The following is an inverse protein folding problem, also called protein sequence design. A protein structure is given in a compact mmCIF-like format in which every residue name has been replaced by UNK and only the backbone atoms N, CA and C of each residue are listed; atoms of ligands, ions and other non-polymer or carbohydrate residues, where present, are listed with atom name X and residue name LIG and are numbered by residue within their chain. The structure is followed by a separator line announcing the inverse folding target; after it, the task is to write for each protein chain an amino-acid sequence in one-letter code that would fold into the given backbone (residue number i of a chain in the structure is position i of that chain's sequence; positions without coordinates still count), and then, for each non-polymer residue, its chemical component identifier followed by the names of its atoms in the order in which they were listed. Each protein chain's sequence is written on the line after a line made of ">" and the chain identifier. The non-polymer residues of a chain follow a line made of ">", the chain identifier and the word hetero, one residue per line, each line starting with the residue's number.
data_IF_600347216779
#
_entry.id   IF_600347216779
#
_cell.length_a   1.000
_cell.length_b   1.000
_cell.length_c   1.000
_cell.angle_alpha   90.00
_cell.angle_beta   90.00
_cell.angle_gamma   90.00
#
_symmetry.space_group_name_H-M   'P 1'
#
loop_
_entity.id
_entity.type
_entity.pdbx_description
1 polymer ?
#
# COMPACT_ATOMS: atom_id res chain seq x y z
N UNK A 1 4.26 20.95 -12.60
CA UNK A 1 4.73 19.80 -12.23
C UNK A 1 6.29 19.92 -12.91
N UNK A 2 7.44 19.63 -12.70
CA UNK A 2 8.80 19.03 -13.64
C UNK A 2 8.39 17.95 -14.02
N UNK A 3 7.91 17.51 -14.91
CA UNK A 3 7.81 16.31 -15.21
C UNK A 3 9.36 15.30 -15.83
N UNK A 4 10.49 16.18 -16.70
CA UNK A 4 11.50 15.53 -16.57
C UNK A 4 12.35 14.76 -15.34
N UNK A 5 12.33 15.39 -14.45
CA UNK A 5 12.69 15.07 -12.72
C UNK A 5 12.29 13.50 -13.28
N UNK A 6 10.59 13.03 -13.54
CA UNK A 6 10.23 11.63 -13.32
C UNK A 6 10.47 10.98 -14.14
N UNK A 7 11.46 11.01 -15.63
CA UNK A 7 12.28 10.41 -16.27
C UNK A 7 13.41 10.11 -16.35
N UNK A 8 14.40 11.23 -15.70
CA UNK A 8 15.85 11.27 -15.07
C UNK A 8 16.21 10.14 -14.75
N UNK A 9 17.29 9.41 -14.98
CA UNK A 9 18.04 8.27 -13.91
C UNK A 9 18.19 8.98 -12.13
N UNK A 10 18.01 7.95 -11.57
CA UNK A 10 18.48 8.71 -10.20
C UNK A 10 19.68 7.81 -9.89
N UNK A 11 20.72 8.34 -9.14
CA UNK A 11 21.95 7.73 -8.92
C UNK A 11 21.81 6.40 -7.86
N UNK A 12 22.39 5.45 -8.89
CA UNK A 12 22.26 4.12 -7.68
C UNK A 12 21.25 3.00 -7.29
N UNK A 13 20.18 4.44 -8.07
CA UNK A 13 18.94 3.44 -7.94
C UNK A 13 18.89 1.78 -8.64
N UNK A 14 19.54 2.10 -10.22
CA UNK A 14 19.80 0.67 -10.85
C UNK A 14 20.02 -0.36 -10.07
N UNK A 15 21.72 -0.03 -9.84
CA UNK A 15 22.62 -0.81 -8.67
C UNK A 15 21.76 -1.26 -7.39
N UNK A 16 21.13 -0.40 -6.94
CA UNK A 16 20.05 -0.92 -5.43
C UNK A 16 19.16 -1.95 -5.86
N UNK A 17 18.29 -1.57 -7.27
CA UNK A 17 17.31 -2.84 -7.14
C UNK A 17 18.11 -3.99 -7.54
N UNK A 18 18.70 -3.92 -8.82
CA UNK A 18 19.45 -5.14 -9.34
C UNK A 18 19.99 -6.20 -8.41
N UNK A 19 20.28 -5.41 -6.89
CA UNK A 19 21.25 -6.16 -5.68
C UNK A 19 20.16 -6.64 -5.31
N UNK A 20 19.23 -6.35 -4.72
CA UNK A 20 17.34 -7.18 -3.80
C UNK A 20 16.74 -7.81 -4.90
N UNK A 21 17.11 -7.57 -6.66
CA UNK A 21 16.72 -8.68 -7.30
C UNK A 21 17.51 -10.00 -7.17
N UNK A 22 18.85 -9.91 -6.78
CA UNK A 22 19.82 -11.03 -7.25
C UNK A 22 19.29 -11.71 -6.17
N UNK A 23 19.24 -11.16 -4.61
CA UNK A 23 18.87 -12.05 -3.74
C UNK A 23 17.99 -12.49 -3.49
N UNK A 24 16.46 -11.75 -4.08
CA UNK A 24 15.65 -12.21 -4.21
C UNK A 24 15.30 -13.83 -5.15
N UNK A 25 16.06 -13.82 -6.07
CA UNK A 25 16.71 -14.82 -6.80
C UNK A 25 16.52 -16.25 -6.38
N UNK A 26 17.68 -15.89 -5.25
CA UNK A 26 18.36 -16.83 -4.26
C UNK A 26 16.91 -17.14 -3.40
N UNK A 27 16.27 -16.15 -2.88
CA UNK A 27 15.10 -16.99 -2.49
C UNK A 27 14.12 -18.10 -2.79
N UNK A 28 14.22 -17.95 -4.30
CA UNK A 28 13.52 -18.90 -5.08
C UNK A 28 13.66 -20.07 -5.63
N UNK A 29 14.99 -20.36 -5.13
CA UNK A 29 15.79 -21.75 -4.74
C UNK A 29 15.74 -22.07 -3.76
N UNK A 30 16.06 -21.30 -2.84
CA UNK A 30 15.92 -21.69 -1.17
C UNK A 30 17.65 -21.61 -0.77
N UNK A 31 17.60 -21.02 0.52
CA UNK A 31 18.80 -21.17 1.57
C UNK A 31 19.83 -22.36 2.19
N UNK A 32 18.79 -23.16 2.17
CA UNK A 32 19.14 -24.62 2.85
C UNK A 32 20.59 -25.03 1.70
N UNK A 33 20.91 -25.49 0.30
CA UNK A 33 21.70 -25.67 -0.40
C UNK A 33 21.64 -24.90 -1.48
N UNK A 34 22.43 -23.56 -1.45
CA UNK A 34 22.48 -22.77 -2.35
C UNK A 34 23.71 -22.75 -3.28
N UNK A 35 23.36 -23.02 -5.02
CA UNK A 35 24.65 -23.15 -5.73
C UNK A 35 25.59 -21.65 -5.95
N UNK A 36 26.69 -22.19 -6.56
CA UNK A 36 27.76 -20.90 -6.39
C UNK A 36 27.27 -19.72 -7.22
N UNK A 37 25.94 -19.76 -8.12
CA UNK A 37 25.87 -18.13 -8.90
C UNK A 37 24.59 -17.89 -7.92
N UNK A 38 24.33 -18.35 -6.93
CA UNK A 38 22.99 -17.70 -6.10
C UNK A 38 23.96 -17.11 -4.94
N UNK A 39 25.52 -17.64 -4.43
CA UNK A 39 25.99 -16.64 -3.52
C UNK A 39 26.38 -15.37 -4.53
N UNK A 40 26.63 -14.95 -5.38
CA UNK A 40 26.94 -13.47 -5.87
C UNK A 40 25.92 -13.05 -5.81
N UNK A 41 24.29 -13.28 -5.86
CA UNK A 41 23.46 -12.18 -5.02
C UNK A 41 23.52 -12.24 -3.45
N UNK A 42 24.03 -12.68 -3.07
CA UNK A 42 23.76 -13.04 -1.27
C UNK A 42 24.97 -11.58 -0.94
N UNK A 43 26.34 -12.26 -1.44
CA UNK A 43 27.20 -10.79 -1.73
C UNK A 43 27.01 -9.43 -2.19
N UNK A 44 26.04 -9.75 -3.25
CA UNK A 44 25.93 -8.58 -3.96
C UNK A 44 25.05 -7.38 -3.02
N UNK A 45 24.16 -8.10 -1.90
CA UNK A 45 23.43 -7.51 -1.22
C UNK A 45 24.38 -6.87 0.09
N UNK A 46 25.08 -7.70 0.16
CA UNK A 46 25.87 -7.69 1.80
C UNK A 46 26.92 -6.23 0.79
N UNK A 47 27.35 -6.24 0.03
CA UNK A 47 28.54 -5.55 -0.61
C UNK A 47 27.64 -3.97 -0.66
N UNK A 48 26.33 -3.90 -0.97
CA UNK A 48 25.34 -2.98 -1.02
C UNK A 48 24.95 -1.93 -0.04
N UNK A 49 24.99 -2.49 1.15
CA UNK A 49 24.97 -2.33 2.61
C UNK A 49 26.25 -2.10 3.21
N UNK A 50 27.23 -2.37 2.88
CA UNK A 50 29.05 -2.33 3.25
C UNK A 50 28.95 -0.57 4.17
N UNK A 51 28.57 0.34 3.86
CA UNK A 51 28.99 1.16 3.84
C UNK A 51 27.98 1.81 5.34
N UNK A 52 27.12 0.78 5.75
CA UNK A 52 25.71 1.23 6.44
C UNK A 52 26.46 0.25 8.18
N UNK A 53 25.68 0.79 9.20
CA UNK A 53 25.80 -0.15 10.62
C UNK A 53 25.43 -1.73 10.52
N UNK A 54 24.92 -2.06 8.97
CA UNK A 54 24.37 -3.32 9.23
C UNK A 54 25.95 -4.48 8.41
N UNK A 55 26.71 -3.65 7.66
CA UNK A 55 27.78 -3.92 7.08
C UNK A 55 28.21 -5.34 7.74
N UNK A 56 28.59 -5.28 9.13
CA UNK A 56 29.65 -6.75 9.57
C UNK A 56 28.52 -7.85 9.68
N UNK A 57 27.56 -7.62 10.23
CA UNK A 57 26.15 -8.61 10.23
C UNK A 57 25.38 -9.38 9.07
N UNK A 58 24.88 -8.33 8.12
CA UNK A 58 25.22 -8.55 6.65
C UNK A 58 26.05 -9.45 5.51
N UNK A 59 27.36 -9.11 5.90
CA UNK A 59 28.55 -9.95 5.34
C UNK A 59 28.66 -11.56 6.22
N UNK A 60 28.52 -11.19 7.44
CA UNK A 60 28.11 -12.68 7.96
C UNK A 60 27.35 -13.50 7.54
N UNK A 61 26.07 -12.83 7.57
CA UNK A 61 25.02 -13.50 6.80
C UNK A 61 25.09 -14.19 5.77
N UNK A 62 25.06 -13.28 4.77
CA UNK A 62 26.25 -13.52 3.23
C UNK A 62 26.76 -15.21 3.24
N UNK A 63 27.75 -14.82 4.09
CA UNK A 63 28.29 -16.14 3.95
C UNK A 63 28.15 -17.67 4.69
N UNK A 64 27.54 -17.54 5.79
CA UNK A 64 27.11 -18.43 6.41
C UNK A 64 25.57 -18.55 5.49
N UNK A 65 24.80 -18.08 4.63
CA UNK A 65 23.76 -18.45 3.80
C UNK A 65 24.56 -19.01 2.39
N UNK A 66 25.65 -18.52 1.92
CA UNK A 66 26.15 -19.08 1.10
C UNK A 66 26.56 -20.71 1.26
N UNK A 67 27.57 -20.99 2.19
CA UNK A 67 27.99 -22.13 3.56
C UNK A 67 27.00 -23.03 3.37
N UNK A 68 25.10 -22.83 3.09
CA UNK A 68 24.05 -23.24 3.26
C UNK A 68 24.07 -23.62 5.38
N UNK A 69 24.16 -23.16 6.15
CA UNK A 69 24.55 -22.67 7.17
C UNK A 69 23.94 -21.52 8.63
N UNK A 70 22.89 -20.91 7.35
CA UNK A 70 22.56 -19.87 8.20
C UNK A 70 21.38 -20.37 8.88
N UNK A 71 21.72 -19.79 10.72
CA UNK A 71 20.26 -19.58 11.21
C UNK A 71 19.49 -18.61 11.10
N UNK A 72 18.74 -18.74 12.15
CA UNK A 72 17.36 -17.26 12.36
C UNK A 72 17.92 -16.24 12.19
N UNK A 73 18.70 -15.61 13.34
CA UNK A 73 19.55 -14.65 13.23
C UNK A 73 20.04 -13.60 11.58
N UNK A 74 20.98 -14.78 10.85
CA UNK A 74 21.00 -14.29 9.37
C UNK A 74 19.89 -14.23 8.82
N UNK A 75 18.92 -15.04 8.57
CA UNK A 75 17.80 -14.62 7.98
C UNK A 75 17.15 -13.14 8.30
N UNK A 76 16.90 -12.76 9.17
CA UNK A 76 17.01 -11.44 10.14
C UNK A 76 17.97 -10.31 9.32
N UNK A 77 18.90 -10.32 9.79
CA UNK A 77 19.63 -9.97 8.99
C UNK A 77 20.00 -9.19 7.59
N UNK A 78 20.11 -10.37 6.87
CA UNK A 78 19.35 -10.25 5.36
C UNK A 78 18.26 -9.78 4.95
N UNK A 79 16.82 -10.23 5.50
CA UNK A 79 15.46 -9.30 5.17
C UNK A 79 15.59 -7.89 5.77
N UNK A 80 16.55 -7.63 6.71
CA UNK A 80 17.03 -6.05 7.19
C UNK A 80 17.61 -5.55 6.29
N UNK A 81 18.80 -6.18 5.53
CA UNK A 81 19.63 -5.63 4.94
C UNK A 81 18.61 -4.77 3.62
N UNK A 82 17.55 -6.04 2.63
CA UNK A 82 16.89 -5.83 2.12
C UNK A 82 15.69 -4.89 1.56
N UNK A 83 15.24 -4.59 3.22
CA UNK A 83 14.42 -3.74 3.51
C UNK A 83 15.14 -2.31 3.58
N UNK A 84 15.87 -2.30 4.15
CA UNK A 84 16.67 -0.82 4.29
C UNK A 84 17.12 -0.51 3.04
N UNK A 85 17.46 -1.29 2.11
CA UNK A 85 18.42 -0.99 0.30
C UNK A 85 16.73 -0.67 0.00
N UNK A 86 15.73 -1.18 0.21
CA UNK A 86 14.47 -0.52 -0.52
C UNK A 86 13.98 0.45 -0.13
N UNK A 87 14.62 0.67 1.26
CA UNK A 87 14.27 1.92 2.51
C UNK A 87 14.74 3.18 1.63
N UNK A 88 16.05 3.00 1.16
CA UNK A 88 16.74 3.99 0.57
C UNK A 88 16.62 4.26 -0.80
N UNK A 89 16.32 3.65 -1.86
CA UNK A 89 15.45 3.33 -2.90
C UNK A 89 13.95 4.17 -3.34
N UNK A 90 13.10 4.12 -1.82
CA UNK A 90 11.96 4.67 -1.23
C UNK A 90 12.80 6.10 -1.07
N UNK A 91 13.53 6.64 -0.43
CA UNK A 91 13.86 8.07 0.08
C UNK A 91 14.24 8.69 -1.50
N UNK A 92 15.55 8.45 -2.09
CA UNK A 92 15.83 8.83 -3.19
C UNK A 92 14.81 8.69 -4.37
N UNK A 93 13.38 8.07 -4.09
CA UNK A 93 12.50 8.73 -5.39
C UNK A 93 11.49 9.68 -4.46
N UNK A 94 11.20 9.57 -3.53
CA UNK A 94 10.70 10.23 -2.52
C UNK A 94 11.16 11.82 -2.76
N UNK A 95 12.21 11.95 -2.78
CA UNK A 95 13.34 13.19 -2.94
C UNK A 95 12.82 13.99 -4.38
N UNK A 96 12.80 12.97 -5.84
CA UNK A 96 12.72 13.13 -6.82
C UNK A 96 11.42 13.93 -6.79
N UNK A 97 10.32 13.25 -6.33
CA UNK A 97 8.70 13.24 -6.60
C UNK A 97 8.43 14.46 -5.74
N UNK A 98 9.19 14.53 -4.40
CA UNK A 98 9.09 16.31 -3.84
C UNK A 98 9.59 17.30 -5.18
N UNK A 99 10.68 17.24 -5.91
CA UNK A 99 11.11 18.26 -6.57
C UNK A 99 10.19 18.61 -7.47
N UNK A 100 9.83 17.15 -8.59
CA UNK A 100 8.77 17.50 -9.53
C UNK A 100 7.79 18.02 -9.40
N UNK A 101 6.94 17.85 -8.28
CA UNK A 101 5.48 18.32 -7.31
C UNK A 101 6.14 19.91 -7.19
N UNK A 102 7.09 20.41 -6.39
CA UNK A 102 7.55 21.48 -6.18
C UNK A 102 6.74 21.86 -4.63
N UNK A 103 6.62 20.78 -3.80
CA UNK A 103 5.79 20.67 -2.32
C UNK A 103 6.95 20.99 -1.39
N UNK A 104 6.59 22.11 0.10
CA UNK A 104 7.04 21.89 1.38
C UNK A 104 7.69 21.04 1.63
N UNK A 105 8.73 20.70 1.89
CA UNK A 105 8.80 19.48 3.44
C UNK A 105 8.63 19.87 4.66
N UNK A 106 7.93 18.65 4.76
CA UNK A 106 8.05 19.34 6.32
C UNK A 106 9.74 18.99 7.21
N UNK A 107 9.90 19.84 8.09
CA UNK A 107 10.56 19.71 9.02
C UNK A 107 10.57 18.47 10.08
N UNK A 108 11.50 17.29 9.64
CA UNK A 108 11.78 16.11 10.46
C UNK A 108 11.83 16.59 12.02
N UNK A 109 10.41 16.73 12.50
CA UNK A 109 10.49 16.23 14.31
C UNK A 109 10.56 15.03 14.39
N UNK A 110 12.25 14.82 14.89
CA UNK A 110 13.21 13.76 15.02
C UNK A 110 12.72 13.61 16.89
N UNK A 111 11.74 13.03 16.76
CA UNK A 111 10.90 13.03 18.52
C UNK A 111 10.26 11.64 18.16
N UNK A 112 9.99 10.76 18.78
CA UNK A 112 9.34 9.38 19.21
C UNK A 112 9.42 8.15 19.02
N UNK A 113 10.49 8.22 19.74
CA UNK A 113 11.25 7.03 19.74
C UNK A 113 9.82 6.52 21.21
N UNK A 114 9.33 5.49 20.77
CA UNK A 114 8.12 4.74 21.70
C UNK A 114 9.01 4.17 22.61
N UNK A 115 8.73 4.33 23.94
CA UNK A 115 9.20 3.32 24.98
C UNK A 115 9.00 2.15 24.21
N UNK A 116 9.94 0.93 24.71
CA UNK A 116 9.86 -0.64 24.71
C UNK A 116 8.05 -0.97 25.79
N UNK A 117 7.41 -1.24 25.53
CA UNK A 117 6.16 -1.56 26.32
C UNK A 117 6.46 -3.20 26.93
N UNK A 118 6.34 -3.56 27.90
CA UNK A 118 6.42 -4.80 28.72
C UNK A 118 5.95 -5.40 27.58
N UNK A 119 6.54 -6.50 26.74
CA UNK A 119 6.04 -7.08 26.19
C UNK A 119 5.50 -8.47 26.88
N UNK A 120 4.11 -8.55 26.54
CA UNK A 120 3.65 -9.90 26.91
C UNK A 120 4.75 -11.40 26.45
N UNK A 121 4.57 -12.47 27.33
CA UNK A 121 5.54 -13.17 27.49
C UNK A 121 5.19 -14.33 26.11
N UNK A 122 3.62 -14.35 26.76
CA UNK A 122 2.89 -14.70 25.09
C UNK A 122 2.87 -14.35 23.56
N UNK A 123 3.03 -13.03 23.34
CA UNK A 123 3.27 -12.35 22.41
C UNK A 123 4.71 -12.73 21.89
N UNK A 124 5.91 -13.06 23.06
CA UNK A 124 6.98 -13.45 22.71
C UNK A 124 6.71 -14.77 22.00
N UNK A 125 6.25 -15.50 22.23
CA UNK A 125 6.38 -17.15 22.19
C UNK A 125 5.92 -16.78 20.57
N UNK A 126 4.61 -16.23 20.30
CA UNK A 126 4.06 -16.17 19.26
C UNK A 126 5.00 -15.93 17.62
N UNK A 127 5.75 -14.93 18.29
CA UNK A 127 6.73 -14.18 17.00
C UNK A 127 7.82 -14.84 16.65
N UNK A 128 8.44 -16.24 18.19
CA UNK A 128 8.94 -17.08 17.47
C UNK A 128 8.73 -18.37 16.61
N UNK A 129 7.44 -18.51 17.04
CA UNK A 129 6.81 -19.82 15.79
C UNK A 129 6.23 -18.85 14.31
N UNK A 130 5.74 -18.04 14.48
CA UNK A 130 6.02 -17.10 13.10
C UNK A 130 7.67 -17.06 12.41
N UNK A 131 8.45 -16.53 13.19
CA UNK A 131 9.88 -16.68 12.40
C UNK A 131 10.48 -18.18 12.27
N UNK A 132 10.50 -19.23 12.94
CA UNK A 132 10.64 -20.52 12.84
C UNK A 132 10.03 -21.01 11.21
N UNK A 133 8.40 -20.56 11.28
CA UNK A 133 7.76 -20.84 10.05
C UNK A 133 8.74 -20.28 8.22
N UNK A 134 8.69 -18.80 8.86
CA UNK A 134 9.42 -17.95 7.98
C UNK A 134 10.84 -17.99 7.25
N UNK A 135 11.45 -19.01 8.38
CA UNK A 135 13.00 -19.95 8.86
C UNK A 135 12.77 -20.82 7.95
N UNK A 136 11.82 -21.44 7.83
CA UNK A 136 11.70 -22.53 6.84
C UNK A 136 11.35 -22.41 5.19
N UNK A 137 10.22 -21.63 5.28
CA UNK A 137 10.03 -20.95 3.84
C UNK A 137 11.71 -20.27 3.42
N UNK A 138 12.63 -19.81 4.03
CA UNK A 138 13.13 -19.13 3.59
C UNK A 138 14.51 -20.71 3.53
N UNK A 139 14.65 -21.92 3.94
CA UNK A 139 15.18 -22.94 3.69
C UNK A 139 15.01 -23.17 2.55
N UNK A 140 13.61 -23.99 2.33
CA UNK A 140 12.35 -24.63 1.36
C UNK A 140 13.15 -23.33 -0.02
N UNK A 141 12.89 -22.50 -0.02
CA UNK A 141 12.68 -21.93 -1.42
C UNK A 141 11.49 -21.91 -1.86
N UNK A 142 10.91 -20.61 -2.68
CA UNK A 142 9.62 -20.57 -3.69
C UNK A 142 9.42 -21.49 -4.19
N UNK A 143 10.45 -22.43 -4.69
CA UNK A 143 10.61 -23.89 -5.74
C UNK A 143 10.05 -24.88 -4.73
N UNK A 144 10.55 -24.87 -3.62
CA UNK A 144 10.49 -26.01 -2.41
C UNK A 144 8.87 -25.92 -1.64
N UNK A 145 7.97 -25.33 -1.85
CA UNK A 145 7.18 -25.08 -1.15
C UNK A 145 6.60 -26.01 -1.52
N UNK A 146 5.65 -27.05 -0.19
CA UNK A 146 4.59 -28.17 -0.15
C UNK A 146 3.69 -27.76 0.76
N UNK A 147 2.29 -28.09 0.70
CA UNK A 147 1.40 -27.88 1.27
C UNK A 147 1.11 -28.34 2.39
N UNK A 148 2.38 -28.86 3.04
CA UNK A 148 2.71 -29.05 4.83
C UNK A 148 3.29 -27.94 5.28
N UNK A 149 4.07 -27.49 4.42
CA UNK A 149 5.03 -26.98 4.73
C UNK A 149 4.14 -25.05 4.84
N UNK A 150 3.38 -24.76 3.69
CA UNK A 150 2.52 -24.08 3.66
C UNK A 150 1.41 -23.68 5.16
N UNK A 151 0.88 -24.79 4.89
CA UNK A 151 -0.31 -25.08 6.21
C UNK A 151 0.51 -24.75 7.65
N UNK A 152 1.36 -25.01 8.11
CA UNK A 152 2.19 -24.62 9.04
C UNK A 152 1.73 -23.29 9.48
N UNK A 153 1.64 -22.12 9.27
CA UNK A 153 0.99 -21.33 9.38
C UNK A 153 -0.28 -20.99 9.92
N UNK A 154 -1.06 -21.69 9.79
CA UNK A 154 -2.40 -22.11 10.19
C UNK A 154 -2.60 -21.60 11.98
N UNK A 155 -2.14 -22.69 12.32
CA UNK A 155 -2.12 -22.46 13.70
C UNK A 155 -1.51 -21.07 14.62
N UNK A 156 -0.46 -20.80 13.90
CA UNK A 156 0.38 -19.41 14.34
C UNK A 156 -0.71 -18.01 14.12
N UNK A 157 -1.21 -17.94 12.99
CA UNK A 157 -2.10 -16.94 12.56
C UNK A 157 -3.30 -17.22 13.52
N UNK A 158 -4.19 -18.38 13.63
CA UNK A 158 -4.84 -18.36 14.34
C UNK A 158 -5.03 -17.99 15.91
N UNK A 159 -3.91 -18.40 16.64
CA UNK A 159 -3.29 -17.86 17.60
C UNK A 159 -3.41 -16.34 17.98
N UNK A 160 -3.11 -15.63 16.97
CA UNK A 160 -2.38 -14.36 16.73
C UNK A 160 -3.63 -13.19 17.15
N UNK A 161 -4.67 -14.02 15.75
CA UNK A 161 -6.07 -12.80 15.17
C UNK A 161 -6.65 -12.71 16.66
N UNK A 162 -7.00 -13.33 17.87
CA UNK A 162 -7.66 -12.72 19.33
C UNK A 162 -7.16 -11.34 19.47
N UNK A 163 -5.47 -10.98 19.71
CA UNK A 163 -4.64 -10.16 20.42
C UNK A 163 -4.62 -9.02 19.52
N UNK A 164 -5.20 -7.63 19.50
CA UNK A 164 -4.82 -6.59 18.72
C UNK A 164 -3.44 -5.93 18.50
N UNK A 165 -2.32 -6.17 19.53
CA UNK A 165 -1.03 -5.89 18.89
C UNK A 165 -0.45 -6.99 18.01
N UNK A 166 -1.12 -8.39 18.12
CA UNK A 166 -0.53 -9.11 16.84
C UNK A 166 -1.15 -9.18 15.68
N UNK A 167 -2.57 -8.83 15.13
CA UNK A 167 -3.12 -8.54 14.50
C UNK A 167 -2.68 -8.00 13.25
N UNK A 168 -1.35 -7.52 12.96
CA UNK A 168 -0.64 -6.92 11.54
C UNK A 168 0.29 -7.97 11.13
N UNK A 169 0.60 -8.25 12.08
CA UNK A 169 1.47 -9.45 11.86
C UNK A 169 0.75 -10.83 11.43
N UNK A 170 -0.47 -11.38 11.96
CA UNK A 170 -1.35 -12.30 11.62
C UNK A 170 -2.06 -12.60 10.43
N UNK A 171 -2.65 -10.92 9.88
CA UNK A 171 -3.41 -10.61 9.03
C UNK A 171 -2.24 -10.79 7.74
N UNK A 172 -0.86 -10.07 7.99
CA UNK A 172 0.26 -10.55 6.96
C UNK A 172 0.79 -11.75 6.77
N UNK A 173 0.72 -12.48 7.31
CA UNK A 173 1.04 -14.04 7.57
C UNK A 173 0.09 -14.83 6.66
N UNK A 174 -1.50 -14.50 6.97
CA UNK A 174 -2.71 -14.53 6.79
C UNK A 174 -2.45 -14.68 5.18
N UNK A 175 -2.47 -13.54 5.08
CA UNK A 175 -2.54 -13.55 3.18
C UNK A 175 -1.63 -14.21 2.52
N UNK A 176 -0.23 -14.06 3.31
CA UNK A 176 1.48 -14.45 2.57
C UNK A 176 0.99 -16.15 2.63
N UNK A 177 0.19 -16.74 2.92
CA UNK A 177 0.00 -17.96 3.68
C UNK A 177 -0.90 -18.61 2.07
N UNK A 178 -2.09 -18.09 2.16
CA UNK A 178 -2.88 -17.92 1.16
C UNK A 178 -2.19 -18.23 -0.02
N UNK A 179 -2.13 -16.98 -0.73
CA UNK A 179 -1.09 -16.92 -1.73
C UNK A 179 -0.05 -18.23 -2.03
N UNK A 180 0.53 -18.39 -1.36
CA UNK A 180 1.61 -20.17 -1.26
C UNK A 180 0.43 -20.99 -1.39
N UNK A 181 -0.28 -20.90 -0.64
CA UNK A 181 -1.06 -22.11 -0.87
C UNK A 181 -1.73 -22.51 -2.01
N UNK A 182 -2.37 -21.14 -2.84
CA UNK A 182 -2.65 -20.92 -4.28
C UNK A 182 -1.93 -21.40 -5.01
N UNK A 183 -0.50 -21.52 -5.04
CA UNK A 183 0.90 -21.75 -5.84
C UNK A 183 1.17 -22.74 -5.38
N UNK A 184 1.00 -23.86 -4.49
CA UNK A 184 1.04 -25.38 -3.92
C UNK A 184 1.02 -26.55 -4.79
N UNK A 185 1.93 -27.08 -5.34
CA UNK A 185 3.43 -26.88 -5.10
C UNK A 185 4.05 -26.87 -6.29
N UNK A 186 5.10 -25.65 -5.50
CA UNK A 186 6.17 -24.83 -5.84
C UNK A 186 7.14 -25.48 -6.63
N UNK A 187 7.03 -25.97 -6.51
CA UNK A 187 8.49 -26.62 -8.11
C UNK A 187 7.22 -26.64 -9.47
N UNK A 188 6.02 -26.52 -9.49
CA UNK A 188 4.89 -26.71 -10.61
C UNK A 188 4.42 -25.14 -11.32
N UNK A 189 5.12 -24.53 -10.56
CA UNK A 189 5.01 -22.92 -10.53
C UNK A 189 5.58 -22.81 -12.43
N UNK A 190 4.71 -22.31 -12.78
CA UNK A 190 5.37 -21.44 -14.19
C UNK A 190 6.07 -20.53 -13.96
N UNK A 191 5.66 -19.34 -12.91
CA UNK A 191 6.12 -18.01 -12.60
C UNK A 191 6.41 -17.80 -11.47
N UNK A 192 7.37 -17.61 -10.82
CA UNK A 192 6.92 -17.24 -8.96
C UNK A 192 6.90 -15.40 -8.99
N UNK A 193 5.84 -15.11 -8.24
CA UNK A 193 6.11 -13.68 -8.04
C UNK A 193 6.97 -13.09 -7.19
N UNK A 194 8.25 -13.35 -7.58
CA UNK A 194 9.86 -13.45 -6.72
C UNK A 194 9.92 -12.02 -6.08
N UNK A 195 9.77 -10.68 -6.39
CA UNK A 195 9.49 -9.56 -5.66
C UNK A 195 8.75 -9.32 -4.36
N UNK A 196 7.62 -9.82 -4.45
CA UNK A 196 6.23 -9.21 -3.83
C UNK A 196 6.21 -10.84 -3.00
N UNK A 197 6.77 -11.93 -3.27
CA UNK A 197 7.41 -12.79 -2.02
C UNK A 197 7.90 -12.62 -1.27
N UNK A 198 8.86 -11.97 -1.49
CA UNK A 198 10.52 -11.78 -0.61
C UNK A 198 10.20 -10.14 -0.37
N UNK A 199 9.37 -9.13 -0.35
CA UNK A 199 8.53 -8.46 0.29
C UNK A 199 8.01 -8.57 1.29
N UNK A 200 6.89 -9.46 1.24
CA UNK A 200 6.10 -9.94 2.16
C UNK A 200 6.93 -10.75 3.43
N UNK A 201 7.92 -11.65 3.05
CA UNK A 201 8.53 -12.56 3.67
C UNK A 201 9.54 -11.87 4.79
N UNK A 202 10.63 -10.48 4.23
CA UNK A 202 11.14 -10.05 4.50
C UNK A 202 10.38 -9.10 5.49
N UNK A 203 8.79 -8.58 5.29
CA UNK A 203 8.68 -7.79 5.94
C UNK A 203 7.75 -8.96 7.37
N UNK A 204 7.20 -9.79 6.60
CA UNK A 204 6.78 -10.26 8.20
C UNK A 204 8.21 -10.87 8.96
N UNK A 205 8.85 -11.42 8.59
CA UNK A 205 10.36 -11.33 9.50
C UNK A 205 10.68 -10.21 10.27
N UNK A 206 10.55 -9.34 10.11
CA UNK A 206 10.89 -7.95 10.38
C UNK A 206 9.89 -7.85 11.44
N UNK A 207 8.66 -7.45 11.58
CA UNK A 207 7.26 -7.92 12.23
C UNK A 207 7.34 -8.54 13.70
N UNK A 208 8.60 -9.62 13.61
CA UNK A 208 8.62 -10.45 14.41
C UNK A 208 9.60 -10.41 15.61
N UNK A 209 10.80 -9.06 15.22
CA UNK A 209 11.54 -8.56 16.27
C UNK A 209 10.76 -7.35 16.95
N UNK A 210 11.18 -7.93 18.59
CA UNK A 210 10.71 -6.83 19.42
C UNK A 210 10.84 -4.94 18.85
N UNK A 211 9.65 -4.13 19.43
CA UNK A 211 10.28 -3.14 18.96
C UNK A 211 9.59 -2.74 17.18
N UNK A 212 9.16 -3.83 16.42
CA UNK A 212 8.78 -3.18 15.23
C UNK A 212 7.26 -3.26 15.16
N UNK A 213 6.68 -4.04 15.64
CA UNK A 213 5.09 -4.07 15.77
C UNK A 213 4.25 -3.31 16.41
N UNK A 214 5.21 -2.18 17.01
CA UNK A 214 4.40 -0.86 18.15
C UNK A 214 3.19 -0.62 17.20
N UNK A 215 2.13 -0.23 18.02
CA UNK A 215 1.05 0.57 17.74
C UNK A 215 2.05 1.71 16.87
N UNK A 216 1.61 2.74 16.12
CA UNK A 216 2.03 3.92 15.83
C UNK A 216 1.72 4.73 17.32
N UNK A 217 2.73 5.62 17.70
CA UNK A 217 1.95 6.97 18.28
C UNK A 217 1.21 7.91 17.44
N UNK A 218 0.07 8.26 18.36
CA UNK A 218 -1.03 8.96 17.98
C UNK A 218 -1.30 9.96 18.43
N UNK A 219 -1.26 11.24 17.11
CA UNK A 219 -1.56 12.62 18.15
C UNK A 219 -3.20 12.95 17.60
N UNK A 220 -4.02 13.90 18.38
CA UNK A 220 -5.05 14.42 17.76
C UNK A 220 -4.59 15.54 17.30
N UNK A 221 -5.61 15.67 16.27
CA UNK A 221 -5.81 16.92 15.46
C UNK A 221 -7.40 17.34 15.25
N UNK A 222 -7.43 18.83 15.08
CA UNK A 222 -8.76 19.38 14.92
C UNK A 222 -8.51 20.65 13.37
N UNK A 223 -9.26 20.74 12.76
CA UNK A 223 -9.38 21.37 11.65
C UNK A 223 -10.19 21.22 10.20
N UNK A 224 -9.39 21.25 9.29
CA UNK A 224 -10.36 21.34 8.28
C UNK A 224 -10.27 19.86 7.38
N UNK A 225 -10.94 19.22 6.86
CA UNK A 225 -10.52 17.72 5.93
C UNK A 225 -11.30 18.18 4.59
N UNK A 226 -10.30 17.95 3.77
CA UNK A 226 -10.31 18.50 2.38
C UNK A 226 -10.44 17.03 1.33
N UNK A 227 -11.33 16.20 0.95
CA UNK A 227 -11.69 14.95 0.50
C UNK A 227 -10.58 15.66 -1.41
N UNK A 228 -9.70 14.60 -1.81
CA UNK A 228 -9.04 15.11 -2.89
C UNK A 228 -9.21 13.24 -4.36
N UNK A 229 -9.81 12.67 -3.39
CA UNK A 229 -10.17 11.03 -3.80
C UNK A 229 -9.92 9.58 -3.01
N UNK A 230 -10.18 8.77 -4.17
CA UNK A 230 -10.77 7.47 -3.07
C UNK A 230 -9.88 6.39 -4.16
N UNK A 231 -8.42 5.67 -3.11
CA UNK A 231 -8.12 4.74 -3.88
C UNK A 231 -9.27 3.91 -3.03
N UNK A 232 -9.14 2.61 -4.01
CA UNK A 232 -10.62 1.53 -3.39
C UNK A 232 -9.64 0.13 -3.97
N UNK A 233 -8.42 -0.60 -2.82
CA UNK A 233 -8.17 -2.23 -2.94
C UNK A 233 -8.81 -2.84 -2.61
N UNK A 234 -8.68 -4.13 -3.67
CA UNK A 234 -9.69 -5.19 -3.89
C UNK A 234 -8.54 -6.22 -4.04
N UNK A 235 -8.66 -6.98 -2.39
CA UNK A 235 -8.57 -8.57 -2.38
C UNK A 235 -9.50 -9.45 -2.40
N UNK A 236 -9.17 -10.89 -2.67
CA UNK A 236 -10.27 -11.69 -2.58
C UNK A 236 -10.51 -11.82 -1.35
N UNK A 237 -10.10 -11.57 -0.30
CA UNK A 237 -11.02 -11.98 1.17
C UNK A 237 -11.51 -10.47 1.80
N UNK A 238 -10.82 -9.35 1.13
CA UNK A 238 -11.21 -8.24 2.09
C UNK A 238 -10.76 -6.80 0.54
N UNK A 239 -11.89 -5.72 1.47
CA UNK A 239 -11.18 -4.76 0.44
C UNK A 239 -11.37 -3.44 1.69
N UNK A 240 -10.19 -2.67 0.64
CA UNK A 240 -9.73 -1.19 1.77
C UNK A 240 -10.65 -0.39 0.55
N UNK A 241 -11.14 0.91 1.19
CA UNK A 241 -11.04 2.09 0.52
C UNK A 241 -10.59 3.27 1.39
N UNK A 242 -9.61 3.98 0.71
CA UNK A 242 -8.59 4.85 0.88
C UNK A 242 -8.78 6.42 0.66
N UNK A 243 -9.58 7.13 1.65
CA UNK A 243 -9.94 8.35 0.92
C UNK A 243 -8.14 9.72 1.54
N UNK A 244 -7.64 9.91 0.07
CA UNK A 244 -6.72 11.34 0.40
C UNK A 244 -7.07 12.62 0.42
N UNK A 245 -6.98 12.79 0.91
CA UNK A 245 -7.01 14.14 1.59
C UNK A 245 -6.14 15.09 1.98
N UNK A 246 -6.36 16.58 1.99
CA UNK A 246 -5.62 17.80 2.42
C UNK A 246 -6.64 18.29 3.68
N UNK A 247 -5.34 17.99 4.89
CA UNK A 247 -6.24 18.68 6.48
C UNK A 247 -5.64 20.12 6.40
N UNK A 248 -6.46 20.46 7.08
CA UNK A 248 -6.08 22.41 7.41
C UNK A 248 -6.32 22.51 8.71
N UNK A 249 -5.30 22.30 9.63
CA UNK A 249 -5.38 22.83 10.56
C UNK A 249 -6.13 24.15 11.29
N UNK A 250 -7.08 24.06 12.80
CA UNK A 250 -7.56 24.82 13.30
C UNK A 250 -6.93 25.78 13.96
N UNK A 251 -5.86 25.68 13.84
CA UNK A 251 -4.48 26.41 15.22
C UNK A 251 -3.87 27.29 14.02
N UNK A 252 -3.99 27.23 12.68
CA UNK A 252 -3.50 27.67 11.45
C UNK A 252 -2.34 27.29 10.91
N UNK A 253 -1.88 26.32 11.68
CA UNK A 253 -0.74 25.55 10.82
C UNK A 253 -0.27 25.10 9.29
N UNK A 254 0.82 24.75 9.29
CA UNK A 254 1.12 24.09 7.67
C UNK A 254 -0.19 23.04 7.25
N UNK A 255 -1.21 23.09 6.35
CA UNK A 255 -1.41 22.13 5.34
C UNK A 255 -0.77 20.54 5.57
N UNK A 256 -1.70 20.04 5.87
CA UNK A 256 -0.91 18.47 5.39
C UNK A 256 -1.50 17.08 4.77
N UNK A 257 -0.73 16.57 3.92
CA UNK A 257 -1.29 15.74 3.44
C UNK A 257 -1.57 14.21 4.31
N UNK A 258 -3.24 13.80 4.13
CA UNK A 258 -3.22 12.57 5.88
C UNK A 258 -3.99 11.90 4.58
N UNK A 259 -4.20 10.50 5.12
CA UNK A 259 -5.26 9.59 4.33
C UNK A 259 -6.28 9.03 5.71
N UNK A 260 -7.49 8.56 4.82
CA UNK A 260 -8.00 8.00 5.60
C UNK A 260 -8.89 7.02 5.48
N UNK A 261 -8.47 5.69 5.78
CA UNK A 261 -8.84 3.99 5.69
C UNK A 261 -10.21 3.74 6.29
N UNK A 262 -10.63 2.87 5.47
CA UNK A 262 -11.81 1.79 6.24
C UNK A 262 -12.10 0.31 5.46
N UNK A 263 -11.52 -0.33 6.21
CA UNK A 263 -11.49 -2.07 5.33
C UNK A 263 -12.62 -2.79 6.07
N UNK A 264 -13.26 -3.89 4.83
CA UNK A 264 -14.08 -5.19 5.32
C UNK A 264 -13.20 -6.05 5.08
N UNK A 265 -13.72 -7.26 5.55
CA UNK A 265 -14.00 -8.47 4.94
C UNK A 265 -14.92 -8.69 4.32
N UNK A 266 -14.17 -9.67 3.05
CA UNK A 266 -15.85 -9.96 2.03
C UNK A 266 -15.23 -11.33 1.59
N UNK A 267 -16.14 -11.87 0.89
CA UNK A 267 -16.15 -13.55 0.16
C UNK A 267 -15.90 -12.46 -1.48
N UNK A 268 -14.85 -13.51 -1.86
CA UNK A 268 -14.55 -13.65 -3.51
C UNK A 268 -15.40 -12.93 -4.38
N UNK A 269 -16.52 -13.32 -4.10
CA UNK A 269 -18.06 -13.13 -5.12
C UNK A 269 -18.33 -11.64 -5.14
N UNK A 270 -18.22 -10.71 -3.86
CA UNK A 270 -18.42 -9.54 -3.36
C UNK A 270 -17.30 -8.58 -4.19
N UNK A 271 -17.80 -7.94 -5.44
CA UNK A 271 -17.01 -7.57 -6.70
C UNK A 271 -18.03 -5.66 -7.13
N UNK A 272 -17.00 -5.11 -7.77
CA UNK A 272 -17.67 -3.92 -7.97
C UNK A 272 -18.44 -2.94 -7.06
N UNK A 273 -19.34 -2.39 -7.76
CA UNK A 273 -20.18 -1.70 -6.59
C UNK A 273 -20.79 -2.18 -5.41
N UNK A 274 -20.97 -3.25 -5.17
CA UNK A 274 -20.72 -4.57 -4.32
C UNK A 274 -20.11 -3.66 -3.46
N UNK A 275 -19.31 -3.30 -3.21
CA UNK A 275 -17.60 -3.36 -2.52
C UNK A 275 -18.33 -1.85 -1.57
N UNK A 276 -18.79 -0.76 -2.21
CA UNK A 276 -19.30 -0.04 -1.16
C UNK A 276 -20.15 0.00 -0.07
N UNK A 277 -21.29 -1.26 -0.43
CA UNK A 277 -22.11 -1.89 0.69
C UNK A 277 -21.59 -2.26 2.05
N UNK A 278 -20.60 -3.03 1.89
CA UNK A 278 -19.59 -3.21 2.87
C UNK A 278 -19.23 -2.18 3.69
N UNK A 279 -18.65 -0.81 2.99
CA UNK A 279 -18.38 -0.16 3.77
C UNK A 279 -18.54 0.98 4.51
N UNK A 280 -19.84 1.20 3.68
CA UNK A 280 -20.60 2.50 3.74
C UNK A 280 -20.79 2.76 5.55
N UNK A 281 -21.69 1.51 6.11
CA UNK A 281 -21.96 1.69 7.73
C UNK A 281 -20.47 2.16 8.44
N UNK A 282 -19.56 2.16 7.77
CA UNK A 282 -18.02 2.79 8.69
C UNK A 282 -17.25 3.82 9.04
N UNK A 283 -18.09 4.26 8.07
CA UNK A 283 -17.27 5.66 7.49
C UNK A 283 -17.93 6.75 6.61
N UNK A 284 -18.75 7.49 7.49
CA UNK A 284 -19.21 8.72 6.96
C UNK A 284 -18.35 9.51 5.99
N UNK A 285 -17.05 10.02 6.28
CA UNK A 285 -16.47 10.46 5.41
C UNK A 285 -16.53 9.74 3.42
N UNK A 286 -17.26 8.82 3.62
CA UNK A 286 -17.64 8.48 2.46
C UNK A 286 -18.97 8.78 1.64
N UNK A 287 -19.80 9.09 2.61
CA UNK A 287 -20.74 9.73 2.03
C UNK A 287 -20.44 11.89 1.09
N UNK A 288 -19.57 12.39 2.40
CA UNK A 288 -18.76 13.40 2.11
C UNK A 288 -18.23 13.77 0.44
N UNK A 289 -16.90 12.37 0.47
CA UNK A 289 -16.54 12.07 -0.90
C UNK A 289 -17.55 12.09 -1.82
N UNK A 290 -18.45 11.97 -1.89
CA UNK A 290 -19.51 11.62 -2.66
C UNK A 290 -20.17 12.77 -3.46
N UNK A 291 -20.93 13.58 -2.24
CA UNK A 291 -21.31 14.81 -1.88
C UNK A 291 -20.45 15.70 -2.53
N UNK A 292 -19.34 15.49 -2.10
CA UNK A 292 -18.17 16.78 -2.48
C UNK A 292 -17.75 17.79 -1.32
N UNK A 293 -17.97 17.19 -0.53
CA UNK A 293 -18.06 18.23 1.14
C UNK A 293 -16.94 17.92 1.53
N UNK A 294 -16.63 18.87 2.55
CA UNK A 294 -15.17 18.92 3.56
C UNK A 294 -15.89 18.17 4.41
N UNK A 295 -14.97 18.22 5.48
CA UNK A 295 -15.34 17.65 7.08
C UNK A 295 -14.82 17.98 7.73
N UNK A 296 -15.48 18.64 9.44
CA UNK A 296 -14.50 19.55 10.36
C UNK A 296 -14.28 18.50 10.65
N UNK A 297 -12.91 17.96 11.50
CA UNK A 297 -12.60 17.46 12.14
C UNK A 297 -12.37 18.01 13.94
N UNK A 298 -12.62 16.87 15.26
CA UNK A 298 -12.38 17.50 16.47
C UNK A 298 -11.61 16.37 16.83
N UNK A 299 -10.33 16.80 17.84
CA UNK A 299 -9.59 15.96 18.13
C UNK A 299 -9.36 14.61 17.58
N UNK A 300 -9.67 14.28 15.83
CA UNK A 300 -9.78 13.21 15.41
C UNK A 300 -8.10 12.39 15.95
N UNK A 301 -7.60 11.37 15.96
CA UNK A 301 -6.42 10.82 16.15
C UNK A 301 -5.98 10.68 14.58
N UNK A 302 -4.24 10.43 14.61
CA UNK A 302 -3.66 10.94 13.43
C UNK A 302 -2.27 10.04 14.11
N UNK A 303 -2.08 8.98 12.94
CA UNK A 303 -1.17 8.59 13.18
C UNK A 303 0.56 9.74 12.85
N UNK A 304 1.66 9.35 12.77
CA UNK A 304 2.96 9.70 12.86
C UNK A 304 3.09 9.58 11.50
N UNK A 305 2.85 8.86 10.52
CA UNK A 305 2.35 9.18 8.87
C UNK A 305 1.43 8.86 8.26
N UNK A 306 0.05 10.12 8.74
CA UNK A 306 -0.82 11.40 8.70
C UNK A 306 -1.96 10.24 8.02
N UNK A 307 -1.84 8.57 8.66
CA UNK A 307 -3.00 8.11 8.94
C UNK A 307 -4.01 8.53 9.98
N UNK A 308 -5.28 8.91 9.52
CA UNK A 308 -6.49 9.57 9.99
C UNK A 308 -7.17 7.60 11.23
N UNK A 309 -7.27 7.79 12.01
CA UNK A 309 -7.99 6.84 13.43
C UNK A 309 -9.39 7.26 13.05
N UNK A 310 -10.42 6.61 11.69
CA UNK A 310 -11.55 7.79 11.83
C UNK A 310 -12.52 6.94 12.67
N UNK A 311 -13.05 8.62 13.42
CA UNK A 311 -13.94 8.12 14.93
C UNK A 311 -15.54 9.45 13.91
N UNK A 312 -16.33 8.51 13.88
CA UNK A 312 -17.39 9.46 13.31
C UNK A 312 -18.15 10.27 14.03
N UNK A 313 -17.74 9.89 15.41
CA UNK A 313 -18.10 10.81 16.64
C UNK A 313 -17.24 12.13 16.79
N UNK A 314 -16.39 12.19 16.24
CA UNK A 314 -15.29 13.32 15.89
C UNK A 314 -14.95 13.73 14.77
N UNK A 315 -16.43 13.39 13.69
CA UNK A 315 -16.22 14.60 12.88
C UNK A 315 -17.37 14.26 12.12
N UNK A 316 -17.99 15.73 11.40
CA UNK A 316 -19.01 16.54 11.13
C UNK A 316 -19.01 17.13 9.81
N UNK A 317 -19.86 17.01 8.61
CA UNK A 317 -19.60 17.26 7.42
C UNK A 317 -19.64 18.64 7.70
N UNK A 318 -18.74 19.31 6.48
CA UNK A 318 -18.60 20.71 6.61
C UNK A 318 -19.28 21.27 5.69
N UNK A 319 -18.68 22.47 4.62
CA UNK A 319 -18.97 23.27 3.34
C UNK A 319 -19.16 22.34 1.80
N UNK A 320 -19.86 22.02 0.95
CA UNK A 320 -19.24 22.01 -0.37
C UNK A 320 -18.40 22.36 -0.75
N UNK A 321 -17.15 21.61 -1.48
CA UNK A 321 -16.14 21.82 -2.23
C UNK A 321 -15.94 21.19 -3.28
N UNK A 322 -15.12 21.59 -4.18
CA UNK A 322 -14.97 21.03 -5.88
C UNK A 322 -13.67 21.11 -5.33
N UNK A 323 -13.56 19.85 -5.85
CA UNK A 323 -11.99 18.84 -5.42
C UNK A 323 -11.44 19.29 -6.58
N UNK A 324 -11.02 19.52 -7.83
CA UNK A 324 -9.99 20.07 -8.14
C UNK A 324 -10.05 21.56 -7.84
N UNK A 325 -10.53 22.32 -7.19
CA UNK A 325 -10.34 23.57 -7.27
C UNK A 325 -9.28 23.77 -5.94
N UNK A 326 -9.83 22.66 -4.62
CA UNK A 326 -8.97 21.91 -3.84
C UNK A 326 -7.62 21.69 -4.07
N UNK A 327 -7.41 20.81 -4.88
CA UNK A 327 -6.67 20.26 -5.74
C UNK A 327 -5.72 21.58 -6.61
N UNK A 328 -6.16 22.60 -6.98
CA UNK A 328 -5.52 23.29 -7.45
C UNK A 328 -5.05 24.64 -6.52
N UNK A 329 -5.73 25.02 -4.89
CA UNK A 329 -5.54 26.07 -4.10
C UNK A 329 -4.49 24.95 -3.21
N UNK A 330 -5.07 24.25 -2.53
CA UNK A 330 -4.68 23.61 -1.23
C UNK A 330 -3.47 22.35 -1.02
N UNK A 331 -3.62 21.41 -2.31
CA UNK A 331 -2.63 20.64 -2.70
C UNK A 331 -1.33 21.39 -2.41
N UNK A 332 -0.70 22.42 -3.59
CA UNK A 332 0.71 22.69 -3.69
C UNK A 332 1.08 22.97 -2.34
N UNK A 333 0.45 23.35 -1.05
CA UNK A 333 0.77 23.72 0.21
C UNK A 333 0.86 22.89 1.19
N UNK A 334 0.63 21.41 0.77
CA UNK A 334 0.40 20.66 1.91
C UNK A 334 1.71 20.05 1.79
N UNK A 335 2.15 20.02 2.86
CA UNK A 335 3.29 19.11 3.10
C UNK A 335 2.89 17.20 4.11
N UNK A 336 4.03 16.59 3.30
CA UNK A 336 3.57 14.88 3.68
C UNK A 336 4.29 14.76 4.87
N UNK A 337 3.63 13.82 5.39
CA UNK A 337 4.42 13.17 6.86
C UNK A 337 5.65 12.28 6.40
N UNK A 338 6.01 11.85 7.38
CA UNK A 338 7.50 11.44 7.48
C UNK A 338 6.71 9.60 7.25
N UNK A 339 7.65 8.85 5.79
CA UNK A 339 6.86 7.75 6.34
C UNK A 339 7.78 6.84 7.52
N UNK A 340 7.59 6.19 8.26
CA UNK A 340 8.00 5.26 9.60
C UNK A 340 9.20 4.48 8.15
N UNK A 341 10.07 4.20 9.07
CA UNK A 341 11.70 3.40 8.47
C UNK A 341 11.14 2.09 8.09
N UNK A 342 10.22 1.01 8.88
CA UNK A 342 9.79 0.12 8.31
C UNK A 342 8.65 0.14 6.74
N UNK A 343 8.39 1.05 6.96
CA UNK A 343 7.23 1.60 5.88
C UNK A 343 7.43 2.11 4.17
N UNK A 344 9.19 2.30 4.56
CA UNK A 344 9.67 2.91 3.31
C UNK A 344 9.99 1.93 2.59
N UNK A 345 9.10 1.77 1.20
CA UNK A 345 9.38 0.99 0.14
C UNK A 345 8.87 1.49 -0.73
N UNK A 346 9.80 1.38 -2.10
CA UNK A 346 8.72 2.04 -3.46
C UNK A 346 7.66 1.75 -3.57
N UNK A 347 6.68 0.40 -3.19
CA UNK A 347 5.56 0.01 -3.72
C UNK A 347 4.86 0.83 -3.34
N UNK A 348 4.92 1.47 -1.56
CA UNK A 348 4.28 2.14 -1.16
C UNK A 348 3.81 3.77 -1.28
N UNK A 349 4.58 3.86 -2.29
CA UNK A 349 4.62 5.53 -2.61
C UNK A 349 3.27 5.76 -3.41
N UNK A 350 2.72 6.45 -2.67
CA UNK A 350 1.07 7.22 -3.51
C UNK A 350 1.18 8.29 -2.94
N UNK A 351 1.40 9.61 -4.07
CA UNK A 351 1.59 10.45 -3.59
C UNK A 351 -0.13 11.46 -4.46
N UNK A 352 -0.53 11.97 -3.78
CA UNK A 352 -1.22 12.98 -4.79
C UNK A 352 -1.16 14.04 -5.37
N UNK A 353 -1.53 14.11 -6.68
CA UNK A 353 -0.89 15.02 -7.65
C UNK A 353 -2.20 15.80 -8.11
N UNK A 354 -2.27 16.89 -9.13
CA UNK A 354 -2.89 17.35 -9.77
C UNK A 354 -1.94 17.64 -11.12
N UNK A 355 -2.29 17.20 -12.20
CA UNK A 355 -1.86 17.18 -13.79
C UNK A 355 -2.62 17.63 -14.31
N UNK A 356 -2.39 18.68 -15.08
CA UNK A 356 -2.81 19.70 -15.84
C UNK A 356 -2.06 19.88 -17.12
N UNK A 357 -3.08 20.61 -18.37
CA UNK A 357 -2.20 21.16 -19.38
C UNK A 357 -1.52 19.67 -20.41
N UNK A 358 -1.66 18.66 -20.34
CA UNK A 358 -1.37 17.27 -21.25
C UNK A 358 -2.01 16.77 -22.56
N UNK A 359 -1.40 16.50 -23.19
CA UNK A 359 -2.04 15.58 -24.50
C UNK A 359 -2.21 14.00 -23.68
N UNK A 360 -3.11 13.49 -24.28
CA UNK A 360 -3.30 12.24 -24.11
C UNK A 360 -2.84 11.33 -25.28
N UNK A 361 -2.13 10.03 -24.74
CA UNK A 361 -1.77 9.34 -25.91
C UNK A 361 -2.67 8.14 -25.94
N UNK A 362 -2.82 7.60 -26.81
CA UNK A 362 -3.82 6.02 -26.66
C UNK A 362 -3.01 5.04 -27.55
N UNK A 363 -2.37 3.85 -26.99
CA UNK A 363 -1.55 2.99 -27.60
C UNK A 363 -2.36 1.45 -27.22
N UNK A 364 -2.18 0.61 -28.22
CA UNK A 364 -2.80 -0.27 -27.70
C UNK A 364 -3.36 -0.31 -26.42
N UNK A 365 -4.75 0.01 -26.14
CA UNK A 365 -5.42 0.22 -25.10
C UNK A 365 -4.65 0.94 -23.69
N UNK A 366 -3.62 0.95 -23.57
CA UNK A 366 -2.70 1.79 -23.02
C UNK A 366 -2.39 3.14 -22.82
N UNK A 367 -3.02 4.10 -21.79
CA UNK A 367 -3.61 5.35 -21.66
C UNK A 367 -1.90 5.97 -20.95
N UNK A 368 -1.46 6.82 -21.60
CA UNK A 368 -0.47 8.09 -21.39
C UNK A 368 -0.78 9.25 -21.12
N UNK A 369 -0.32 10.15 -20.14
CA UNK A 369 0.16 11.86 -20.34
C UNK A 369 1.07 12.39 -20.90
N UNK A 370 1.72 13.37 -21.81
CA UNK A 370 2.19 13.91 -22.26
C UNK A 370 2.56 15.41 -21.45
N UNK A 371 3.32 15.09 -20.71
CA UNK A 371 2.71 16.64 -19.80
C UNK A 371 5.02 17.52 -20.51
N UNK A 372 4.48 18.29 -20.64
CA UNK A 372 6.19 19.27 -21.41
C UNK A 372 6.98 18.42 -21.71
N UNK A 373 6.60 17.92 -22.81
CA UNK A 373 7.46 16.56 -23.62
C UNK A 373 7.20 15.52 -23.18
N UNK A 374 7.50 15.22 -21.77
CA UNK A 374 7.56 13.70 -21.13
C UNK A 374 6.37 13.07 -20.82
N UNK A 375 6.55 11.75 -21.29
CA UNK A 375 5.12 10.68 -21.03
C UNK A 375 5.38 10.05 -19.63
N UNK A 376 4.09 9.74 -18.87
CA UNK A 376 3.51 9.90 -18.11
C UNK A 376 2.65 8.53 -18.14
N UNK A 377 3.08 7.24 -17.94
CA UNK A 377 1.97 6.13 -18.27
C UNK A 377 0.96 6.40 -17.16
N UNK A 378 -0.52 6.08 -17.34
CA UNK A 378 -1.22 6.55 -16.67
C UNK A 378 -1.75 4.73 -16.30
N UNK A 379 -2.14 4.35 -15.49
CA UNK A 379 -2.34 3.19 -14.94
C UNK A 379 -3.66 2.99 -14.78
N UNK A 380 -4.76 2.99 -15.78
CA UNK A 380 -6.58 2.34 -16.21
C UNK A 380 -6.59 1.37 -15.82
N UNK A 381 -5.49 0.20 -15.27
CA UNK A 381 -5.86 -1.27 -14.56
C UNK A 381 -5.94 -0.88 -13.14
N UNK A 382 -5.65 0.19 -12.68
CA UNK A 382 -6.37 0.04 -11.46
C UNK A 382 -7.55 1.00 -11.31
N UNK A 383 -8.21 1.59 -12.08
CA UNK A 383 -9.56 2.39 -11.97
C UNK A 383 -10.55 1.17 -11.47
N UNK A 384 -11.15 1.72 -10.41
CA UNK A 384 -11.91 0.51 -10.02
C UNK A 384 -13.31 0.58 -10.82
N UNK A 385 -13.65 -1.05 -10.90
CA UNK A 385 -15.25 -1.03 -11.35
C UNK A 385 -16.36 -0.92 -10.43
N UNK A 386 -15.90 -0.24 -9.14
CA UNK A 386 -16.83 0.25 -8.43
C UNK A 386 -17.56 1.58 -8.30
N UNK A 387 -16.94 2.30 -9.73
CA UNK A 387 -16.96 3.63 -9.83
C UNK A 387 -17.32 4.11 -10.98
N UNK A 388 -17.78 5.60 -11.33
CA UNK A 388 -18.61 5.60 -12.69
C UNK A 388 -16.87 6.30 -13.67
N UNK A 389 -15.78 6.46 -12.68
CA UNK A 389 -14.35 6.52 -13.74
C UNK A 389 -13.68 5.57 -14.46
N UNK A 390 -13.54 5.43 -15.88
CA UNK A 390 -13.07 4.40 -16.95
C UNK A 390 -11.98 5.25 -17.42
N UNK A 391 -11.60 4.10 -17.89
CA UNK A 391 -10.16 4.10 -19.18
C UNK A 391 -10.63 5.61 -20.26
N UNK A 392 -11.48 5.43 -20.44
CA UNK A 392 -12.22 6.18 -21.65
C UNK A 392 -12.42 7.27 -21.54
N UNK A 393 -13.22 7.75 -20.05
CA UNK A 393 -13.18 8.84 -19.09
C UNK A 393 -12.02 9.76 -19.22
N UNK A 394 -11.09 8.86 -18.20
CA UNK A 394 -9.48 9.20 -18.37
C UNK A 394 -9.03 9.83 -19.58
N UNK A 395 -8.56 9.15 -20.53
CA UNK A 395 -8.73 9.31 -21.93
C UNK A 395 -8.98 10.79 -22.76
N UNK A 396 -10.46 11.02 -22.67
CA UNK A 396 -10.90 11.87 -22.43
C UNK A 396 -10.82 13.71 -21.46
N UNK A 397 -10.28 13.49 -20.55
CA UNK A 397 -9.99 14.17 -19.67
C UNK A 397 -9.01 15.60 -20.51
N UNK A 398 -9.11 16.44 -19.49
CA UNK A 398 -8.57 17.66 -19.67
C UNK A 398 -7.28 18.38 -18.27
N UNK A 399 -8.11 17.58 -16.77
CA UNK A 399 -7.51 17.62 -15.32
C UNK A 399 -8.07 16.32 -15.40
N UNK A 400 -6.30 15.96 -14.71
CA UNK A 400 -6.53 14.35 -13.65
C UNK A 400 -5.65 15.05 -12.15
N UNK A 401 -6.83 14.90 -10.85
CA UNK A 401 -6.32 14.20 -9.82
C UNK A 401 -5.83 12.50 -9.66
N UNK A 402 -4.99 12.73 -9.52
CA UNK A 402 -3.99 11.03 -9.36
C UNK A 402 -3.38 11.07 -8.48
N UNK A 403 -2.57 9.57 -8.14
CA UNK A 403 -1.59 8.98 -7.27
C UNK A 403 0.41 8.91 -7.59
N UNK A 404 0.84 9.90 -7.90
CA UNK A 404 1.98 9.58 -8.17
C UNK A 404 2.22 8.51 -7.66
N UNK A 405 3.09 7.15 -8.42
CA UNK A 405 3.12 5.88 -7.50
C UNK A 405 4.31 5.13 -8.59
N UNK A 406 5.07 4.58 -7.97
CA UNK A 406 6.79 3.53 -8.68
C UNK A 406 5.72 2.42 -8.70
N UNK A 407 5.81 1.69 -9.97
CA UNK A 407 5.97 0.77 -10.25
C UNK A 407 7.06 -0.02 -11.36
N UNK A 408 7.77 -1.44 -11.47
CA UNK A 408 7.71 -1.90 -12.26
C UNK A 408 9.25 -0.94 -13.09
N UNK A 409 9.77 -0.15 -11.71
CA UNK A 409 11.06 0.53 -12.42
C UNK A 409 10.70 1.99 -13.11
N UNK A 410 9.24 2.05 -13.25
CA UNK A 410 8.77 3.41 -14.05
C UNK A 410 7.93 4.61 -12.95
N UNK A 411 7.79 5.90 -12.99
CA UNK A 411 6.16 6.48 -12.01
C UNK A 411 5.54 6.57 -13.32
N UNK A 412 4.41 6.34 -12.43
CA UNK A 412 2.93 6.15 -13.37
C UNK A 412 2.06 6.83 -12.30
N UNK A 413 0.74 7.19 -13.11
CA UNK A 413 -0.33 8.08 -12.49
C UNK A 413 -1.47 6.99 -12.51
N UNK A 414 -2.02 6.98 -10.94
CA UNK A 414 -3.42 5.87 -10.62
C UNK A 414 -4.14 7.11 -10.92
N UNK A 415 -5.19 6.97 -11.46
CA UNK A 415 -6.21 8.25 -11.86
C UNK A 415 -7.49 7.98 -10.24
N UNK A 416 -7.60 9.10 -9.90
CA UNK A 416 -8.67 9.05 -8.77
C UNK A 416 -10.18 9.88 -9.26
N UNK A 417 -9.66 11.14 -9.77
CA UNK A 417 -10.94 11.82 -10.58
C UNK A 417 -9.84 12.54 -11.83
N UNK A 418 -11.28 12.87 -13.02
CA UNK A 418 -10.84 13.47 -13.59
C UNK A 418 -12.20 14.91 -13.72
N UNK A 419 -11.12 15.80 -14.86
CA UNK A 419 -12.16 16.78 -15.04
C UNK A 419 -12.56 16.45 -17.04
N UNK A 420 -13.76 16.73 -17.10
CA UNK A 420 -13.62 16.70 -18.83
C UNK A 420 -14.68 17.43 -18.92
N UNK A 421 -14.87 18.26 -20.77
CA UNK A 421 -16.32 18.78 -21.48
C UNK A 421 -17.04 18.09 -21.67
N UNK A 422 -18.35 18.07 -21.07
CA UNK A 422 -19.38 17.96 -21.61
C UNK A 422 -20.04 19.01 -22.16
N UNK A 423 -20.36 19.53 -23.40
CA UNK A 423 -20.99 19.93 -24.18
C UNK A 423 -20.17 21.87 -23.42
N UNK A 424 -21.04 22.58 -23.01
CA UNK A 424 -20.38 23.80 -22.26
C UNK A 424 -19.80 23.76 -21.08
N UNK A 425 -19.74 22.62 -20.04
CA UNK A 425 -20.09 22.12 -18.70
C UNK A 425 -18.91 21.66 -18.79
N UNK A 426 -17.84 21.75 -18.14
CA UNK A 426 -16.94 20.76 -17.25
C UNK A 426 -17.31 20.48 -15.82
N UNK A 427 -17.02 19.03 -16.15
CA UNK A 427 -17.65 17.98 -15.11
C UNK A 427 -16.40 17.39 -14.60
N UNK A 428 -16.45 16.91 -13.35
CA UNK A 428 -15.74 16.04 -12.52
C UNK A 428 -16.06 14.71 -12.25
N UNK A 429 -15.21 13.65 -12.17
CA UNK A 429 -15.79 12.23 -12.71
C UNK A 429 -14.79 11.27 -11.29
N UNK A 430 -15.12 11.10 -10.46
CA UNK A 430 -14.29 10.06 -9.29
C UNK A 430 -14.49 8.73 -9.35
N UNK A 431 -12.91 8.47 -8.66
CA UNK A 431 -13.43 6.71 -8.55
C UNK A 431 -14.76 6.52 -7.55
N UNK A 432 -14.45 7.42 -6.02
CA UNK A 432 -15.46 7.31 -5.04
C UNK A 432 -16.31 7.64 -5.21
N UNK A 433 -17.22 8.20 -7.04
CA UNK A 433 -18.73 8.69 -6.57
C UNK A 433 -19.67 8.42 -6.04
N UNK A 434 -19.64 6.98 -5.91
CA UNK A 434 -20.77 5.93 -5.55
C UNK A 434 -20.44 4.97 -4.19
N UNK A 435 -19.37 5.91 -3.34
CA UNK A 435 -19.05 5.58 -2.55
C UNK A 435 -20.42 5.81 -1.17
N UNK A 436 -20.96 6.97 -0.80
CA UNK A 436 -22.04 7.14 -0.47
C UNK A 436 -23.78 7.07 -0.64
N UNK A 437 -23.69 6.17 -1.92
CA UNK A 437 -24.41 5.82 -2.70
C UNK A 437 -24.82 6.55 -3.94
N UNK A 438 -25.58 6.75 -4.79
CA UNK A 438 -25.60 7.23 -5.92
C UNK A 438 -27.22 6.91 -6.44
N UNK A 439 -27.24 8.12 -7.47
CA UNK A 439 -28.48 8.27 -8.28
C UNK A 439 -27.97 8.11 -9.82
N UNK A 440 -26.88 7.81 -10.12
CA UNK A 440 -26.78 7.22 -11.65
C UNK A 440 -27.15 5.89 -11.83
N UNK A 441 -28.08 5.97 -13.11
CA UNK A 441 -28.41 4.57 -13.27
C UNK A 441 -27.86 3.37 -13.54
N UNK A 442 -26.29 3.51 -13.59
CA UNK A 442 -25.64 2.20 -13.63
C UNK A 442 -24.94 2.00 -12.54
N UNK A 443 -24.75 2.72 -11.44
CA UNK A 443 -24.71 2.61 -10.09
C UNK A 443 -25.60 2.20 -9.17
N UNK A 444 -27.04 2.88 -9.66
CA UNK A 444 -28.22 2.35 -9.17
C UNK A 444 -28.20 0.63 -9.63
N UNK A 445 -28.42 0.17 -10.24
CA UNK A 445 -28.51 -1.54 -11.20
C UNK A 445 -27.12 -2.27 -10.80
N UNK A 446 -25.83 -1.16 -10.29
CA UNK A 446 -24.91 -2.38 -10.19
C UNK A 446 -24.95 -2.14 -8.52
N UNK A 447 -25.43 -1.56 -7.72
CA UNK A 447 -25.50 -1.61 -6.19
C UNK A 447 -26.84 -2.79 -6.27
N UNK A 448 -28.12 -2.99 -7.22
CA UNK A 448 -29.02 -3.77 -7.11
C UNK A 448 -28.56 -4.68 -6.96
N UNK A 449 -28.10 -5.38 -7.77
CA UNK A 449 -27.12 -6.79 -8.59
C UNK A 449 -26.66 -7.78 -7.14
N UNK A 450 -25.64 -6.25 -6.88
CA UNK A 450 -25.03 -6.78 -5.96
C UNK A 450 -25.79 -7.30 -4.16
N UNK A 451 -26.95 -6.56 -4.36
CA UNK A 451 -27.73 -6.97 -2.99
C UNK A 451 -28.55 -8.05 -3.56
N UNK A 452 -28.56 -8.41 -3.85
CA UNK A 452 -29.40 -9.57 -4.61
C UNK A 452 -28.43 -10.96 -4.80
N UNK A 453 -27.04 -10.88 -4.89
CA UNK A 453 -25.58 -11.80 -4.75
C UNK A 453 -25.91 -11.96 -2.82
N UNK A 454 -25.39 -10.81 -2.57
CA UNK A 454 -25.22 -11.05 -1.04
C UNK A 454 -26.65 -11.84 -0.10
N UNK A 455 -27.64 -11.44 -0.22
CA UNK A 455 -28.86 -11.73 -0.19
C UNK A 455 -29.18 -13.35 -0.32
N UNK A 456 -28.63 -14.15 -1.65
CA UNK A 456 -28.57 -15.39 -1.82
C UNK A 456 -27.49 -16.21 -1.15
N UNK A 457 -26.08 -15.57 -0.48
CA UNK A 457 -25.45 -16.30 0.09
C UNK A 457 -25.86 -16.22 1.64
N UNK A 458 -26.51 -14.77 2.29
CA UNK A 458 -26.69 -15.35 3.28
C UNK A 458 -27.74 -16.26 3.71
N UNK A 459 -28.57 -16.66 2.56
CA UNK A 459 -29.80 -17.67 2.77
C UNK A 459 -28.98 -18.97 2.91
N UNK A 460 -28.19 -19.06 2.06
CA UNK A 460 -27.27 -20.39 2.15
C UNK A 460 -26.23 -20.59 3.01
N UNK A 461 -25.49 -19.77 3.41
CA UNK A 461 -25.26 -19.87 4.63
C UNK A 461 -25.92 -19.90 6.39
N UNK A 462 -26.64 -19.37 5.97
CA UNK A 462 -27.92 -19.93 7.06
C UNK A 462 -28.52 -21.12 7.29
N UNK A 463 -28.47 -21.78 5.67
CA UNK A 463 -28.67 -23.49 5.74
C UNK A 463 -27.79 -24.19 6.16
N UNK A 464 -26.39 -24.11 5.70
CA UNK A 464 -24.85 -24.47 6.33
C UNK A 464 -24.98 -24.62 7.85
N UNK A 465 -25.32 -23.38 8.60
CA UNK A 465 -25.35 -22.94 10.21
C UNK A 465 -26.55 -23.81 10.82
N UNK A 466 -27.51 -24.69 9.80
CA UNK A 466 -28.98 -24.95 10.66
C UNK A 466 -29.08 -26.63 10.56
N UNK A 467 -27.43 -27.17 10.29
CA UNK A 467 -27.25 -28.50 10.47
C UNK A 467 -25.82 -28.52 11.07
#
# INVERSE_FOLDING_TARGET
>A
MRADLLTDAVDGLDEALAAVDGFDEVLVAGLLRPQPAQADGLFALADAVAGSPLASRVAEAAEKAAAGAAGEDHFIALAAARTALLGSVHDALTVRMEEAVGRPRAEEDADGAGSPGDGDEQAAHLHVAAREWLCDLARAGWRGIDHELVAGAAPVVSAMLPDPALRRLATLLDGFAAELAASCPGATLERVPVRRWADLWSRALLLTVPGAAHAPATAEVSGRLLPLGVDLQEHATAVQAQVHAVFEPADGGASRLVRASVSAPKPDTVVGAGLWQLLRPRMSLLAAVSEGRAMELDAMPVTAEGDLIWDDARARTGEPVEIFTTARVALPTAAAFATAPLDRHPARIAVPVLVEGYDVEEEDGAVAFRIAGQRLPVDTGRIPAAGPLTPEVVASSGACIGLLRWDAGEFLLQPLAVERRAGRRTVAVHAGAWAGGTTDKAGVRAEKAATDAVKVLRERAGKLLRK
#
